data_IF_396625753612
#
_entry.id   IF_396625753612
#
_cell.length_a   1.000
_cell.length_b   1.000
_cell.length_c   1.000
_cell.angle_alpha   90.00
_cell.angle_beta   90.00
_cell.angle_gamma   90.00
#
_symmetry.space_group_name_H-M   'P 1'
#
loop_
_entity.id
_entity.type
_entity.pdbx_description
1 polymer ?
#
# COMPACT_ATOMS: atom_id res chain seq x y z
N UNK A 1 7.98 14.66 1.26
CA UNK A 1 6.98 14.09 1.50
C UNK A 1 7.06 12.84 1.64
N UNK A 2 6.70 11.79 2.20
CA UNK A 2 6.85 10.73 2.09
C UNK A 2 6.05 9.69 0.93
N UNK A 3 6.74 8.87 0.16
CA UNK A 3 5.75 8.34 -0.92
C UNK A 3 5.73 6.81 -0.60
N UNK A 4 4.86 6.32 -1.50
CA UNK A 4 4.68 4.95 -1.33
C UNK A 4 5.88 4.34 -1.35
N UNK A 5 6.57 4.86 -2.73
CA UNK A 5 8.09 4.23 -2.92
C UNK A 5 9.28 4.30 -1.15
N UNK A 6 9.13 5.43 -1.04
CA UNK A 6 9.72 6.04 0.42
C UNK A 6 8.91 4.61 1.64
N UNK A 7 7.95 4.45 1.95
CA UNK A 7 7.38 3.46 2.74
C UNK A 7 8.03 1.91 2.18
N UNK A 8 7.91 1.47 0.98
CA UNK A 8 8.34 0.15 0.63
C UNK A 8 9.58 0.34 1.24
N UNK A 9 10.62 1.39 1.04
CA UNK A 9 12.07 1.34 0.92
C UNK A 9 12.81 1.21 2.07
N UNK A 10 11.52 1.39 3.56
CA UNK A 10 11.94 1.61 5.04
C UNK A 10 11.77 -0.01 5.09
N UNK A 11 10.92 -0.64 4.65
CA UNK A 11 10.51 -2.00 5.14
C UNK A 11 11.46 -3.15 4.95
N UNK A 12 11.44 -3.90 6.43
CA UNK A 12 12.39 -5.23 6.51
C UNK A 12 12.19 -6.31 4.88
N UNK A 13 13.27 -6.66 4.60
CA UNK A 13 13.46 -7.47 3.15
C UNK A 13 12.40 -8.17 3.02
N UNK A 14 11.94 -9.06 3.70
CA UNK A 14 11.24 -9.94 3.83
C UNK A 14 9.50 -9.20 3.66
N UNK A 15 9.15 -8.15 4.43
CA UNK A 15 7.86 -7.28 3.73
C UNK A 15 7.99 -6.46 2.89
N UNK A 16 9.36 -6.34 2.57
CA UNK A 16 9.02 -5.12 1.33
C UNK A 16 9.06 -5.94 0.32
N UNK A 17 8.90 -7.28 -0.29
CA UNK A 17 8.83 -7.76 -1.53
C UNK A 17 7.13 -8.18 -1.05
N UNK A 18 6.86 -8.27 -0.31
CA UNK A 18 5.47 -8.99 -0.32
C UNK A 18 4.06 -7.46 -0.51
N UNK A 19 4.94 -5.74 0.32
CA UNK A 19 4.58 -4.82 0.00
C UNK A 19 4.60 -4.23 -1.23
N UNK A 20 5.70 -4.69 -1.97
CA UNK A 20 5.92 -3.95 -3.23
C UNK A 20 4.75 -4.63 -4.25
N UNK A 21 4.45 -5.87 -4.18
CA UNK A 21 3.28 -7.08 -4.65
C UNK A 21 2.32 -6.74 -4.54
N UNK A 22 2.31 -6.27 -3.56
CA UNK A 22 0.92 -5.28 -3.54
C UNK A 22 0.41 -3.82 -3.83
N UNK A 23 1.31 -3.45 -3.87
CA UNK A 23 1.14 -1.84 -4.26
C UNK A 23 1.20 -2.32 -5.97
N UNK A 24 1.62 -3.11 -6.62
CA UNK A 24 1.96 -3.27 -8.08
C UNK A 24 0.31 -3.98 -8.30
N UNK A 25 0.20 -4.86 -7.62
CA UNK A 25 -1.30 -5.53 -7.73
C UNK A 25 -2.61 -4.77 -7.82
N UNK A 26 -2.33 -3.86 -6.64
CA UNK A 26 -3.68 -2.36 -6.41
C UNK A 26 -3.34 -1.51 -7.58
N UNK A 27 -1.81 -1.01 -7.70
CA UNK A 27 -1.87 0.31 -9.20
C UNK A 27 -3.01 -0.49 -10.45
N UNK A 28 -2.43 -1.89 -10.39
CA UNK A 28 -3.35 -2.42 -11.62
C UNK A 28 -4.17 -2.99 -11.81
N UNK A 29 -4.88 -3.71 -10.75
CA UNK A 29 -6.20 -3.55 -11.15
C UNK A 29 -7.34 -2.83 -10.28
N UNK A 30 -6.44 -1.47 -10.10
CA UNK A 30 -7.70 -0.56 -9.50
C UNK A 30 -7.29 0.59 -10.43
N UNK A 31 -7.77 0.75 -11.48
CA UNK A 31 -7.27 2.07 -12.33
C UNK A 31 -7.85 3.19 -12.08
N UNK A 32 -9.27 3.17 -11.49
CA UNK A 32 -9.86 4.02 -11.18
C UNK A 32 -9.53 4.51 -9.99
N UNK A 33 -8.72 3.85 -9.12
CA UNK A 33 -7.93 4.63 -8.00
C UNK A 33 -6.71 5.01 -7.68
N UNK A 34 -6.54 5.83 -6.74
CA UNK A 34 -4.97 6.23 -6.39
C UNK A 34 -4.74 6.27 -5.27
N UNK A 35 -3.32 5.44 -5.58
CA UNK A 35 -2.27 5.18 -4.30
C UNK A 35 -2.20 6.26 -3.67
N UNK A 36 -1.78 6.37 -2.19
CA UNK A 36 -1.19 7.20 -1.82
C UNK A 36 -0.93 6.97 -0.04
N UNK A 37 -0.20 7.50 1.03
CA UNK A 37 0.22 7.20 1.96
C UNK A 37 -0.97 8.04 2.71
N UNK A 38 -2.32 7.13 3.48
CA UNK A 38 -2.71 7.34 4.10
C UNK A 38 -2.71 6.80 5.70
N UNK A 39 -2.74 8.18 6.44
CA UNK A 39 -2.79 7.53 8.30
C UNK A 39 -1.34 6.66 8.37
N UNK A 40 -0.21 6.78 7.55
CA UNK A 40 0.87 6.35 7.35
C UNK A 40 0.80 4.97 6.88
N UNK A 41 0.42 4.50 6.33
CA UNK A 41 0.26 2.96 5.43
C UNK A 41 -0.13 3.81 3.78
N UNK A 42 0.16 2.60 3.14
CA UNK A 42 -0.51 3.07 1.35
C UNK A 42 -1.96 2.56 1.33
N UNK A 43 -2.70 3.31 1.04
CA UNK A 43 -4.09 2.88 0.25
C UNK A 43 -4.51 3.81 -1.12
N UNK A 44 -4.93 2.94 -1.56
CA UNK A 44 -5.83 3.00 -2.89
C UNK A 44 -7.12 3.88 -2.56
N UNK A 45 -7.43 5.12 -3.12
CA UNK A 45 -9.10 5.62 -3.20
C UNK A 45 -9.02 6.41 -4.26
N UNK A 46 -10.81 5.43 -4.74
CA UNK A 46 -11.71 6.04 -5.55
C UNK A 46 -11.88 8.08 -5.20
N UNK A 47 -11.13 8.61 -5.94
CA UNK A 47 -11.68 10.05 -5.11
C UNK A 47 -11.17 10.16 -3.32
N UNK A 48 -12.21 10.22 -2.83
CA UNK A 48 -12.06 10.37 -1.52
C UNK A 48 -12.51 8.91 -0.67
N UNK A 49 -13.01 8.02 -1.49
CA UNK A 49 -13.07 6.71 -0.71
C UNK A 49 -12.24 5.17 -0.95
N UNK A 50 -11.42 5.25 0.33
CA UNK A 50 -10.72 3.84 0.46
C UNK A 50 -11.34 2.67 -0.35
N UNK A 51 -10.86 1.70 -1.06
CA UNK A 51 -10.94 0.57 -1.29
C UNK A 51 -10.20 -0.70 -1.34
N UNK A 52 -9.09 -0.41 -1.18
CA UNK A 52 -8.02 -1.25 -0.81
C UNK A 52 -6.60 -0.58 -0.17
N UNK A 53 -6.03 -1.46 0.83
CA UNK A 53 -4.60 -0.80 1.08
C UNK A 53 -4.36 -1.91 2.25
N UNK A 54 -2.66 -1.71 2.07
CA UNK A 54 -1.96 -2.24 3.23
C UNK A 54 -1.06 -1.97 4.11
N UNK A 55 -0.54 -2.60 5.13
CA UNK A 55 -0.17 -2.13 6.04
C UNK A 55 1.05 -2.72 6.58
N UNK A 56 2.49 -3.00 7.20
CA UNK A 56 3.39 -3.79 7.43
C UNK A 56 3.00 -3.56 9.29
N UNK A 57 3.09 -4.68 9.45
CA UNK A 57 3.37 -5.10 10.97
C UNK A 57 4.45 -5.94 11.01
N UNK A 58 5.57 -6.33 12.69
CA UNK A 58 6.47 -6.82 12.58
C UNK A 58 7.19 -7.86 12.07
N UNK A 59 6.09 -8.91 11.64
CA UNK A 59 6.15 -10.15 11.40
C UNK A 59 5.35 -10.39 10.20
N UNK A 60 4.24 -9.13 9.51
CA UNK A 60 3.91 -9.72 8.08
C UNK A 60 2.70 -8.62 7.90
N UNK A 61 2.23 -8.40 6.45
CA UNK A 61 1.70 -7.17 5.82
C UNK A 61 0.17 -7.62 5.89
N UNK A 62 -0.52 -6.83 5.72
CA UNK A 62 -2.31 -7.03 6.09
C UNK A 62 -2.59 -6.52 4.61
N UNK A 63 -3.56 -6.78 4.02
CA UNK A 63 -3.83 -6.34 3.01
C UNK A 63 -5.71 -6.20 3.64
N UNK A 64 -5.76 -5.17 3.61
CA UNK A 64 -7.09 -4.88 3.80
C UNK A 64 -7.97 -3.73 2.42
N UNK A 65 -9.33 -4.34 3.20
CA UNK A 65 -10.38 -3.68 2.31
C UNK A 65 -11.39 -3.41 2.28
N UNK A 66 -12.10 -2.12 2.21
CA UNK A 66 -13.50 -1.32 2.50
C UNK A 66 -14.63 -1.70 1.62
#
# INVERSE_FOLDING_TARGET
MTTIDTYLQDLPADQQAVAASLAGLLSSNLPDATGQLWHGHPVWLRGKEPIAGFQAFPKYVTLMFW
#
